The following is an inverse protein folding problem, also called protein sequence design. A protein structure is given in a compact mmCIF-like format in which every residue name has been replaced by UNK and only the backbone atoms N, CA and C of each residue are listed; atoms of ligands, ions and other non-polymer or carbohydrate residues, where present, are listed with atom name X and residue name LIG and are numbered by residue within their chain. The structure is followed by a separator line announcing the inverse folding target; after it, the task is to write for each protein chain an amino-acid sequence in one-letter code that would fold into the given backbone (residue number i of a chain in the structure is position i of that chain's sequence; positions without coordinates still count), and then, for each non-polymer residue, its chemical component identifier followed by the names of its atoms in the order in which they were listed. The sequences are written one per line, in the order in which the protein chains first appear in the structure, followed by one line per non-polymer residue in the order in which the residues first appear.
data_IF_464221161404
#
_entry.id   IF_464221161404
#
_cell.length_a   1.000
_cell.length_b   1.000
_cell.length_c   1.000
_cell.angle_alpha   90.00
_cell.angle_beta   90.00
_cell.angle_gamma   90.00
#
_symmetry.space_group_name_H-M   'P 1'
#
loop_
_entity.id
_entity.type
_entity.pdbx_description
1 polymer ?
#
# COMPACT_ATOMS: atom_id res chain seq x y z
N UNK A 1 -6.13 -33.85 -2.81
CA UNK A 1 -6.18 -32.82 -3.62
C UNK A 1 -5.42 -31.99 -3.04
N UNK A 2 -4.36 -31.93 -4.24
CA UNK A 2 -2.73 -30.83 -3.50
C UNK A 2 -3.52 -29.58 -4.64
N UNK A 3 -3.88 -28.31 -4.45
CA UNK A 3 -3.66 -27.45 -4.61
C UNK A 3 -2.63 -27.23 -5.18
N UNK A 4 -2.14 -26.67 -6.56
CA UNK A 4 -1.24 -26.29 -7.10
C UNK A 4 -1.18 -24.60 -7.24
N UNK A 5 -0.28 -24.32 -6.08
CA UNK A 5 -0.53 -22.98 -5.48
C UNK A 5 0.84 -22.10 -6.48
N UNK A 6 0.16 -21.50 -7.62
CA UNK A 6 1.05 -20.75 -8.89
C UNK A 6 1.81 -19.83 -7.83
N UNK A 7 3.02 -19.66 -8.05
CA UNK A 7 4.28 -18.80 -7.29
C UNK A 7 3.74 -17.58 -7.98
N UNK A 8 2.84 -16.67 -6.49
CA UNK A 8 2.34 -15.97 -6.47
C UNK A 8 3.61 -14.96 -5.80
N UNK A 9 4.61 -14.29 -6.23
CA UNK A 9 5.78 -13.87 -5.45
C UNK A 9 5.20 -12.43 -5.13
N UNK A 10 4.19 -11.82 -4.75
CA UNK A 10 3.85 -10.57 -4.07
C UNK A 10 3.32 -10.81 -3.01
N UNK A 11 4.19 -9.89 -1.88
CA UNK A 11 3.71 -9.66 -0.38
C UNK A 11 1.98 -9.65 -0.43
N UNK A 12 1.44 -10.42 -0.13
CA UNK A 12 0.34 -9.86 0.22
C UNK A 12 0.08 -10.13 1.58
N UNK A 13 -0.07 -8.72 1.99
CA UNK A 13 -0.59 -8.31 4.06
C UNK A 13 -1.28 -8.83 3.72
N UNK A 14 -1.63 -9.00 4.83
CA UNK A 14 -2.95 -10.04 5.42
C UNK A 14 -3.88 -8.56 5.65
N UNK A 15 -5.25 -8.16 5.86
CA UNK A 15 -6.42 -7.09 5.93
C UNK A 15 -6.09 -6.68 7.36
N UNK A 16 -5.09 -7.18 8.10
CA UNK A 16 -5.22 -6.80 9.83
C UNK A 16 -3.49 -6.07 9.97
N UNK A 17 -3.09 -5.58 8.99
CA UNK A 17 -1.93 -4.80 9.16
C UNK A 17 -1.53 -3.74 10.06
N UNK A 18 -0.86 -3.40 10.92
CA UNK A 18 -1.23 -2.58 11.80
C UNK A 18 -0.25 -0.70 11.36
N UNK A 19 -0.55 -1.13 10.71
CA UNK A 19 0.79 0.23 9.92
C UNK A 19 0.36 0.64 8.32
N UNK A 20 0.64 1.01 8.16
CA UNK A 20 0.49 2.25 6.57
C UNK A 20 1.69 2.21 5.95
N UNK A 21 1.29 1.91 4.28
CA UNK A 21 2.89 1.18 3.62
C UNK A 21 2.66 1.84 1.98
N UNK A 22 3.55 2.46 2.01
CA UNK A 22 4.24 2.55 0.64
C UNK A 22 5.57 2.19 -0.31
N UNK A 23 5.14 2.38 -1.78
CA UNK A 23 5.97 1.68 -2.69
C UNK A 23 7.09 2.41 -3.24
N UNK A 24 6.88 4.02 -3.28
CA UNK A 24 7.58 4.94 -4.07
C UNK A 24 7.98 6.03 -2.78
N UNK A 25 8.75 6.66 -2.89
CA UNK A 25 9.45 7.98 -2.29
C UNK A 25 8.40 8.86 -2.67
N UNK A 26 8.07 8.96 -3.56
CA UNK A 26 7.26 10.43 -4.46
C UNK A 26 6.18 10.24 -3.28
N UNK A 27 5.12 9.04 -2.61
CA UNK A 27 3.80 9.17 -2.35
C UNK A 27 3.91 9.90 -1.02
N UNK A 28 5.39 10.71 -0.82
CA UNK A 28 5.79 11.25 0.95
C UNK A 28 5.89 12.46 0.69
N UNK A 29 5.58 13.14 1.58
CA UNK A 29 5.25 14.89 1.47
C UNK A 29 7.02 15.27 1.51
N UNK A 30 7.06 16.41 0.64
CA UNK A 30 8.68 16.60 0.77
C UNK A 30 9.25 17.05 2.10
N UNK A 31 10.54 16.40 2.11
CA UNK A 31 11.44 16.26 3.38
C UNK A 31 10.82 15.93 4.64
N UNK A 32 9.99 14.86 4.28
CA UNK A 32 9.49 14.17 6.05
C UNK A 32 9.78 12.70 5.87
N UNK A 33 10.50 12.12 4.57
CA UNK A 33 11.21 10.79 4.76
C UNK A 33 12.56 10.79 5.61
N UNK A 34 12.33 10.22 6.45
CA UNK A 34 13.69 9.94 7.61
C UNK A 34 14.05 8.45 8.31
N UNK A 35 15.18 7.76 8.15
CA UNK A 35 15.25 6.69 8.68
C UNK A 35 14.88 6.20 9.91
N UNK A 36 14.62 4.75 10.13
CA UNK A 36 13.80 4.28 11.55
C UNK A 36 14.95 3.67 12.14
N UNK A 37 15.74 4.25 13.07
CA UNK A 37 16.50 3.88 13.96
C UNK A 37 16.79 2.04 14.76
N UNK A 38 17.45 1.68 14.09
CA UNK A 38 17.17 0.08 14.32
C UNK A 38 16.14 -0.89 13.87
N UNK A 39 15.75 -0.10 13.03
CA UNK A 39 14.84 -0.86 11.38
C UNK A 39 13.21 -1.58 12.30
N UNK A 40 12.42 -1.02 11.28
CA UNK A 40 10.74 -1.73 11.49
C UNK A 40 10.69 -3.13 10.69
N UNK A 41 10.71 -3.78 11.59
CA UNK A 41 10.22 -5.75 11.30
C UNK A 41 8.92 -5.52 10.94
N UNK A 42 8.50 -6.07 9.65
CA UNK A 42 7.43 -6.81 9.73
C UNK A 42 7.34 -8.33 9.62
N UNK A 43 5.88 -9.36 9.33
CA UNK A 43 6.19 -10.27 8.20
C UNK A 43 4.64 -10.80 8.17
N UNK A 44 4.79 -11.05 7.22
CA UNK A 44 3.81 -11.89 6.40
C UNK A 44 3.44 -12.90 6.47
N UNK A 45 2.35 -13.85 6.29
CA UNK A 45 2.05 -15.14 5.85
C UNK A 45 3.24 -15.88 4.87
N UNK A 46 3.96 -15.15 3.91
CA UNK A 46 5.10 -15.65 3.10
C UNK A 46 6.00 -15.10 3.73
N UNK A 47 6.96 -14.12 3.90
CA UNK A 47 7.80 -13.30 4.87
C UNK A 47 7.96 -12.46 5.27
N UNK A 48 8.94 -12.22 6.20
CA UNK A 48 9.80 -10.48 6.75
C UNK A 48 10.50 -10.11 5.98
N UNK A 49 10.55 -8.90 6.29
CA UNK A 49 11.86 -7.41 6.17
C UNK A 49 11.49 -6.62 6.75
N UNK A 50 12.90 -6.43 7.20
CA UNK A 50 13.05 -4.79 7.78
C UNK A 50 13.11 -3.51 7.00
N UNK A 51 12.35 -3.17 7.32
CA UNK A 51 12.37 -1.43 6.65
C UNK A 51 12.90 -0.29 7.99
N UNK A 52 13.60 0.54 6.77
CA UNK A 52 14.52 1.36 7.50
C UNK A 52 14.11 3.04 6.93
N UNK A 53 13.15 3.22 6.41
CA UNK A 53 12.71 3.97 5.89
C UNK A 53 11.07 4.42 6.69
N UNK A 54 10.82 5.62 7.02
CA UNK A 54 9.35 6.23 7.21
C UNK A 54 8.87 8.02 6.55
N UNK A 55 8.07 8.38 6.29
CA UNK A 55 7.69 9.65 6.27
C UNK A 55 6.14 9.86 6.43
N UNK A 56 5.81 10.92 6.05
CA UNK A 56 4.11 11.30 6.17
C UNK A 56 3.46 10.99 4.73
N UNK A 57 2.65 10.32 5.10
CA UNK A 57 1.89 10.63 3.54
C UNK A 57 1.32 11.64 2.70
N UNK A 58 1.51 12.09 1.79
CA UNK A 58 0.57 12.99 0.86
C UNK A 58 -0.56 12.97 0.32
N UNK A 59 -1.26 12.07 0.76
CA UNK A 59 -2.89 11.89 0.77
C UNK A 59 -3.89 11.92 1.77
N UNK A 60 -3.21 10.82 3.17
CA UNK A 60 -3.55 10.90 4.94
C UNK A 60 -2.57 11.75 5.49
N UNK A 61 -1.82 12.33 5.45
CA UNK A 61 -1.33 12.94 6.55
C UNK A 61 -0.33 11.86 7.48
N UNK A 62 -0.58 10.88 6.78
CA UNK A 62 -0.49 9.37 8.10
C UNK A 62 0.89 9.22 7.95
N UNK A 63 2.11 8.91 9.16
CA UNK A 63 3.45 8.03 9.33
C UNK A 63 2.67 6.76 8.72
N UNK A 64 3.61 6.48 7.19
CA UNK A 64 3.72 4.94 6.48
C UNK A 64 5.24 4.91 6.65
N UNK A 65 5.45 3.24 6.56
CA UNK A 65 6.69 3.00 6.18
C UNK A 65 6.86 2.92 4.59
N UNK A 66 8.06 3.51 4.08
CA UNK A 66 8.58 3.02 2.44
C UNK A 66 9.05 1.29 2.54
N UNK A 67 8.76 0.58 1.67
CA UNK A 67 9.00 -0.79 1.39
C UNK A 67 8.98 -0.82 -0.23
N UNK A 68 9.77 -0.43 -1.00
CA UNK A 68 10.30 0.05 -2.33
C UNK A 68 9.97 -1.36 -3.27
N UNK A 69 10.24 -2.56 -2.17
CA UNK A 69 10.03 -4.18 -2.90
C UNK A 69 8.47 -4.29 -2.94
N UNK A 70 7.57 -3.92 -2.00
CA UNK A 70 6.39 -4.58 -1.77
C UNK A 70 5.90 -4.21 -3.38
N UNK A 71 4.70 -5.66 -3.70
CA UNK A 71 3.95 -5.23 -4.82
C UNK A 71 3.17 -4.37 -4.63
N UNK A 72 2.47 -3.88 -3.65
CA UNK A 72 1.29 -3.52 -3.09
C UNK A 72 1.45 -2.12 -1.90
N UNK A 73 0.76 -0.60 -1.95
CA UNK A 73 0.86 -0.30 -0.77
C UNK A 73 -0.56 -0.55 0.17
N UNK A 74 -0.59 -0.62 1.38
CA UNK A 74 -1.51 -1.09 2.56
C UNK A 74 -1.41 0.22 3.63
N UNK A 75 -2.80 0.10 3.24
CA UNK A 75 -3.63 1.26 3.98
C UNK A 75 -4.83 0.53 5.18
N UNK A 76 -5.21 1.18 5.86
CA UNK A 76 -6.64 0.62 6.74
C UNK A 76 -7.46 1.41 6.00
N UNK A 77 -8.52 0.77 5.08
CA UNK A 77 -9.50 1.21 4.20
C UNK A 77 -10.56 2.29 5.63
N UNK A 78 -11.01 1.34 6.95
CA UNK A 78 -11.54 1.81 8.19
C UNK A 78 -11.09 3.65 8.44
N UNK A 79 -9.94 3.93 8.50
CA UNK A 79 -9.32 5.42 8.87
C UNK A 79 -9.66 6.04 7.74
N UNK A 80 -9.80 6.13 6.15
CA UNK A 80 -9.95 6.40 4.79
C UNK A 80 -11.62 6.61 5.17
N UNK A 81 -12.49 5.72 5.35
CA UNK A 81 -14.02 5.78 5.83
C UNK A 81 -14.30 7.20 6.66
N UNK A 82 -13.83 7.35 7.97
CA UNK A 82 -13.15 7.96 9.27
C UNK A 82 -12.95 9.28 8.68
N UNK A 83 -12.33 9.29 7.56
CA UNK A 83 -11.61 10.69 6.93
C UNK A 83 -12.36 11.05 6.11
N UNK A 84 -13.39 10.37 5.72
CA UNK A 84 -14.43 11.44 4.54
C UNK A 84 -13.78 11.21 3.68
N UNK A 85 -13.18 9.97 3.00
CA UNK A 85 -13.47 9.31 1.49
C UNK A 85 -14.21 8.54 1.39
N UNK A 86 -14.68 8.27 0.15
CA UNK A 86 -15.25 7.74 -0.76
C UNK A 86 -14.58 6.15 -1.00
N UNK A 87 -14.62 5.06 -0.86
CA UNK A 87 -14.04 3.57 -1.05
C UNK A 87 -14.61 3.33 -2.04
N UNK A 88 -14.24 2.90 -3.41
CA UNK A 88 -14.61 1.95 -3.78
C UNK A 88 -13.69 0.37 -4.20
N UNK A 89 -14.20 0.03 -4.06
CA UNK A 89 -13.54 -1.65 -4.83
C UNK A 89 -13.62 -1.96 -5.91
N UNK A 90 -12.59 -2.28 -6.90
CA UNK A 90 -12.16 -2.85 -7.78
C UNK A 90 -12.67 -4.14 -7.93
N UNK A 91 -13.70 -4.95 -8.03
CA UNK A 91 -14.01 -6.23 -8.13
C UNK A 91 -13.03 -6.99 -9.55
N UNK A 92 -12.94 -6.36 -10.36
CA UNK A 92 -12.73 -6.99 -11.44
C UNK A 92 -11.03 -7.42 -11.53
N UNK A 93 -10.07 -6.35 -11.30
CA UNK A 93 -9.15 -6.33 -10.64
C UNK A 93 -8.11 -6.62 -9.52
N UNK A 94 -8.69 -7.42 -8.71
CA UNK A 94 -8.80 -8.22 -7.60
C UNK A 94 -7.87 -7.05 -6.51
N UNK A 95 -8.46 -7.36 -4.91
CA UNK A 95 -7.35 -6.14 -4.13
C UNK A 95 -7.12 -5.14 -4.74
N UNK A 96 -7.70 -4.45 -4.96
CA UNK A 96 -7.52 -3.14 -5.58
C UNK A 96 -8.80 -2.20 -5.05
N UNK A 97 -8.73 -0.74 -4.87
CA UNK A 97 -9.60 0.12 -4.51
C UNK A 97 -8.86 1.22 -5.06
N UNK A 98 -10.66 2.45 -5.14
CA UNK A 98 -9.58 4.02 -5.50
C UNK A 98 -10.56 4.27 -3.94
N UNK A 99 -10.06 4.99 -3.96
CA UNK A 99 -10.37 6.42 -3.01
C UNK A 99 -10.15 7.75 -3.62
N UNK A 100 -11.80 8.60 -3.48
CA UNK A 100 -12.08 9.77 -3.79
C UNK A 100 -12.31 10.49 -2.89
N UNK A 101 -11.84 12.00 -3.15
CA UNK A 101 -12.28 12.99 -1.92
C UNK A 101 -12.06 14.23 -2.77
N UNK A 102 -13.23 15.21 -2.73
CA UNK A 102 -13.06 16.27 -3.17
C UNK A 102 -12.90 16.41 -5.18
N UNK A 103 -13.37 15.71 -5.55
CA UNK A 103 -13.32 15.47 -7.23
C UNK A 103 -11.99 14.68 -7.19
N UNK A 104 -11.09 14.45 -6.41
CA UNK A 104 -9.54 13.54 -7.12
C UNK A 104 -9.74 12.39 -6.61
N UNK A 105 -9.09 11.47 -7.55
CA UNK A 105 -9.23 9.86 -7.50
C UNK A 105 -7.74 9.46 -7.14
N UNK A 106 -7.51 8.04 -6.07
CA UNK A 106 -6.51 7.53 -5.96
C UNK A 106 -6.82 6.05 -5.97
N UNK A 107 -5.56 5.71 -6.66
CA UNK A 107 -5.90 3.86 -6.91
C UNK A 107 -4.50 3.27 -5.43
N UNK A 108 -5.38 2.06 -4.96
CA UNK A 108 -4.21 1.48 -4.04
C UNK A 108 -4.80 -0.03 -3.89
N UNK A 109 -3.27 -0.72 -4.03
CA UNK A 109 -3.65 -2.12 -4.14
C UNK A 109 -2.79 -2.58 -5.68
N UNK A 110 -3.39 -3.71 -6.37
CA UNK A 110 -2.25 -4.67 -7.06
C UNK A 110 -1.79 -3.36 -7.87
N UNK A 111 -1.01 -3.45 -8.52
CA UNK A 111 -0.49 -2.87 -10.11
C UNK A 111 -0.35 -4.22 -10.68
N UNK A 112 -0.78 -4.64 -11.31
CA UNK A 112 -0.58 -6.14 -12.24
C UNK A 112 0.30 -5.62 -13.44
N UNK A 113 1.10 -6.03 -13.53
CA UNK A 113 2.32 -5.80 -14.18
C UNK A 113 1.83 -6.77 -15.56
N UNK A 114 1.10 -5.64 -16.27
CA UNK A 114 0.78 -5.86 -17.64
C UNK A 114 0.25 -4.13 -17.86
N UNK A 115 0.44 -3.45 -18.61
CA UNK A 115 -0.22 -2.65 -19.14
C UNK A 115 -0.34 -1.17 -19.02
N UNK A 116 0.89 -0.49 -19.62
CA UNK A 116 0.83 0.90 -19.50
C UNK A 116 -0.54 1.38 -19.68
N UNK A 117 -1.14 1.94 -18.55
CA UNK A 117 -2.18 3.17 -19.09
C UNK A 117 -1.99 4.26 -17.81
N UNK A 118 -1.33 5.20 -19.09
CA UNK A 118 -2.03 6.82 -18.50
C UNK A 118 -3.19 6.91 -18.62
N UNK A 119 -4.20 7.12 -17.26
CA UNK A 119 -5.45 7.36 -16.86
C UNK A 119 -4.91 8.59 -16.57
N UNK A 120 -5.59 9.17 -17.62
CA UNK A 120 -5.81 10.83 -16.54
C UNK A 120 -5.99 11.39 -15.58
#
# INVERSE_FOLDING_TARGET
MMLFQHNNTGIHLDSGSTFHLRTNEDDFKEGSLQGIHGGFHYASNVEGRNLYREGIDKVFDSVCKLDTRASDNVNSLSNMVQDGFDVFMDTKRENSFFVTRNGTTWRFGHRTCCGNSNVP
#
